data_IF_872456282555
#
_entry.id   IF_872456282555
#
_cell.length_a   1.000
_cell.length_b   1.000
_cell.length_c   1.000
_cell.angle_alpha   90.00
_cell.angle_beta   90.00
_cell.angle_gamma   90.00
#
_symmetry.space_group_name_H-M   'P 1'
#
loop_
_entity.id
_entity.type
_entity.pdbx_description
1 polymer ?
2 water ?
#
# COMPACT_ATOMS: atom_id res chain seq x y z
N UNK A 21 -20.93 12.91 13.00
CA UNK A 21 -21.31 11.67 13.63
C UNK A 21 -20.70 10.48 12.88
N UNK A 22 -20.59 9.34 13.56
CA UNK A 22 -20.05 8.12 12.98
C UNK A 22 -20.93 7.59 11.85
N UNK A 23 -20.35 7.31 10.67
CA UNK A 23 -21.13 6.68 9.60
C UNK A 23 -21.69 5.30 10.02
N UNK A 24 -22.85 4.93 9.46
CA UNK A 24 -23.52 3.69 9.87
C UNK A 24 -22.67 2.43 9.61
N UNK A 25 -21.89 2.42 8.53
CA UNK A 25 -21.04 1.28 8.25
C UNK A 25 -19.78 1.28 9.10
N UNK A 26 -19.66 2.26 10.01
CA UNK A 26 -18.47 2.33 10.85
C UNK A 26 -18.80 2.21 12.33
N UNK A 27 -17.77 1.89 13.09
CA UNK A 27 -17.82 1.97 14.53
C UNK A 27 -16.70 2.92 14.97
N UNK A 28 -17.07 3.95 15.73
CA UNK A 28 -16.14 5.04 16.04
C UNK A 28 -15.92 5.25 17.53
N UNK A 29 -14.68 5.62 17.87
CA UNK A 29 -14.36 6.26 19.13
C UNK A 29 -13.89 7.66 18.80
N UNK A 30 -13.40 8.37 19.81
CA UNK A 30 -12.84 9.70 19.61
C UNK A 30 -11.70 9.69 18.58
N UNK A 31 -10.85 8.68 18.66
CA UNK A 31 -9.61 8.66 17.89
C UNK A 31 -9.67 7.76 16.66
N UNK A 32 -10.64 6.85 16.64
CA UNK A 32 -10.58 5.70 15.73
C UNK A 32 -11.91 5.45 15.03
N UNK A 33 -11.84 5.06 13.76
CA UNK A 33 -13.03 4.57 13.07
C UNK A 33 -12.71 3.27 12.38
N UNK A 34 -13.58 2.28 12.55
CA UNK A 34 -13.45 0.98 11.92
C UNK A 34 -14.66 0.78 11.02
N UNK A 35 -14.43 0.74 9.72
CA UNK A 35 -15.53 0.65 8.77
C UNK A 35 -15.56 -0.74 8.14
N UNK A 36 -16.76 -1.30 8.03
CA UNK A 36 -16.89 -2.64 7.48
C UNK A 36 -18.02 -2.66 6.44
N UNK A 37 -17.79 -3.38 5.35
CA UNK A 37 -18.74 -3.52 4.25
C UNK A 37 -19.13 -2.17 3.64
N UNK A 38 -18.21 -1.22 3.66
CA UNK A 38 -18.49 0.10 3.10
C UNK A 38 -18.68 0.00 1.59
N UNK A 39 -19.70 0.69 1.06
CA UNK A 39 -19.95 0.61 -0.38
C UNK A 39 -19.14 1.67 -1.13
N UNK A 40 -18.81 2.74 -0.42
CA UNK A 40 -17.84 3.71 -0.91
C UNK A 40 -17.04 4.21 0.29
N UNK A 41 -15.88 4.80 0.04
CA UNK A 41 -15.17 5.46 1.13
C UNK A 41 -16.06 6.57 1.64
N UNK A 42 -16.49 6.48 2.91
CA UNK A 42 -17.43 7.51 3.36
C UNK A 42 -16.75 8.87 3.43
N UNK A 43 -17.51 9.93 3.16
CA UNK A 43 -16.98 11.28 3.22
C UNK A 43 -17.35 11.93 4.56
N UNK A 44 -18.04 11.15 5.40
CA UNK A 44 -18.58 11.63 6.67
C UNK A 44 -17.91 11.03 7.92
N UNK A 45 -16.73 10.44 7.78
CA UNK A 45 -15.98 10.01 8.95
C UNK A 45 -15.60 11.28 9.71
N UNK A 46 -15.76 11.29 11.05
CA UNK A 46 -15.45 12.52 11.80
C UNK A 46 -14.03 13.00 11.55
N UNK A 47 -13.88 14.29 11.24
CA UNK A 47 -12.60 14.78 10.70
C UNK A 47 -11.45 14.78 11.73
N UNK A 48 -11.73 14.51 13.00
CA UNK A 48 -10.66 14.47 13.99
C UNK A 48 -10.08 13.07 14.25
N UNK A 49 -10.60 12.05 13.57
CA UNK A 49 -10.09 10.69 13.79
C UNK A 49 -8.64 10.62 13.33
N UNK A 50 -7.82 9.84 14.05
CA UNK A 50 -6.42 9.70 13.67
C UNK A 50 -6.07 8.30 13.18
N UNK A 51 -6.96 7.32 13.38
CA UNK A 51 -6.77 5.98 12.81
C UNK A 51 -8.06 5.53 12.12
N UNK A 52 -7.94 5.04 10.89
CA UNK A 52 -9.10 4.63 10.13
C UNK A 52 -8.83 3.28 9.48
N UNK A 53 -9.79 2.35 9.57
CA UNK A 53 -9.64 1.02 9.01
C UNK A 53 -10.81 0.65 8.11
N UNK A 54 -10.50 0.00 7.00
CA UNK A 54 -11.56 -0.57 6.15
C UNK A 54 -11.40 -2.07 6.02
N UNK A 55 -12.49 -2.78 6.34
CA UNK A 55 -12.49 -4.24 6.27
C UNK A 55 -13.69 -4.74 5.47
N UNK A 56 -13.45 -5.72 4.61
CA UNK A 56 -14.50 -6.35 3.79
C UNK A 56 -15.38 -5.34 3.06
N UNK A 57 -14.76 -4.35 2.44
CA UNK A 57 -15.45 -3.19 1.84
C UNK A 57 -16.11 -3.50 0.51
N UNK A 58 -17.18 -2.76 0.20
CA UNK A 58 -17.86 -2.92 -1.07
C UNK A 58 -17.17 -2.20 -2.23
N UNK A 59 -16.54 -1.05 -1.97
CA UNK A 59 -15.97 -0.27 -3.05
C UNK A 59 -14.78 -0.98 -3.67
N UNK A 60 -14.53 -0.72 -4.94
CA UNK A 60 -13.55 -1.46 -5.72
C UNK A 60 -12.41 -0.55 -6.12
N UNK A 61 -12.57 0.74 -5.90
CA UNK A 61 -11.59 1.72 -6.33
C UNK A 61 -11.26 2.72 -5.23
N UNK A 62 -10.02 3.17 -5.22
CA UNK A 62 -9.60 4.27 -4.36
C UNK A 62 -9.01 5.35 -5.25
N UNK A 63 -9.83 6.36 -5.57
CA UNK A 63 -9.42 7.41 -6.48
C UNK A 63 -8.65 8.50 -5.75
N UNK A 64 -8.18 9.47 -6.53
CA UNK A 64 -7.33 10.52 -5.98
C UNK A 64 -8.06 11.32 -4.90
N UNK A 65 -7.35 11.65 -3.85
CA UNK A 65 -7.92 12.55 -2.84
C UNK A 65 -9.04 11.91 -2.05
N UNK A 66 -9.02 10.60 -1.87
CA UNK A 66 -10.12 9.90 -1.21
C UNK A 66 -10.24 10.20 0.29
N UNK A 67 -9.18 10.76 0.90
CA UNK A 67 -9.19 10.90 2.36
C UNK A 67 -9.06 12.34 2.84
N UNK A 68 -9.39 13.26 1.96
CA UNK A 68 -9.22 14.67 2.26
C UNK A 68 -10.14 15.16 3.38
N UNK A 69 -11.19 14.42 3.70
CA UNK A 69 -12.10 14.89 4.76
C UNK A 69 -11.64 14.43 6.14
N UNK A 70 -10.55 13.67 6.16
CA UNK A 70 -9.91 13.26 7.42
C UNK A 70 -8.42 13.57 7.34
N UNK A 71 -8.08 14.87 7.36
CA UNK A 71 -6.71 15.29 7.08
C UNK A 71 -5.72 14.98 8.19
N UNK A 72 -6.19 14.57 9.37
CA UNK A 72 -5.30 14.36 10.50
C UNK A 72 -4.94 12.90 10.74
N UNK A 73 -5.26 12.02 9.78
CA UNK A 73 -4.96 10.60 9.93
C UNK A 73 -3.48 10.37 10.18
N UNK A 74 -3.19 9.51 11.15
CA UNK A 74 -1.84 9.03 11.39
C UNK A 74 -1.70 7.59 10.95
N UNK A 75 -2.82 6.87 10.90
CA UNK A 75 -2.78 5.46 10.52
C UNK A 75 -3.99 5.10 9.67
N UNK A 76 -3.72 4.34 8.61
CA UNK A 76 -4.76 3.83 7.73
C UNK A 76 -4.57 2.33 7.56
N UNK A 77 -5.64 1.56 7.69
CA UNK A 77 -5.56 0.11 7.44
C UNK A 77 -6.61 -0.35 6.45
N UNK A 78 -6.18 -1.12 5.45
CA UNK A 78 -7.10 -1.80 4.53
C UNK A 78 -6.84 -3.29 4.59
N UNK A 79 -7.82 -4.09 4.98
CA UNK A 79 -7.59 -5.53 5.03
C UNK A 79 -8.86 -6.28 4.63
N UNK A 80 -8.67 -7.43 3.97
CA UNK A 80 -9.77 -8.23 3.46
C UNK A 80 -10.71 -7.47 2.52
N UNK A 81 -10.15 -6.66 1.64
CA UNK A 81 -10.93 -5.99 0.60
C UNK A 81 -10.60 -6.49 -0.81
N UNK A 82 -11.42 -6.08 -1.77
CA UNK A 82 -11.14 -6.30 -3.19
C UNK A 82 -11.11 -4.96 -3.92
N UNK A 83 -9.97 -4.62 -4.50
CA UNK A 83 -9.81 -3.35 -5.19
C UNK A 83 -9.53 -3.57 -6.67
N UNK A 84 -10.19 -2.79 -7.51
CA UNK A 84 -9.88 -2.77 -8.93
C UNK A 84 -8.64 -1.91 -9.16
N UNK A 85 -8.67 -0.68 -8.67
CA UNK A 85 -7.54 0.24 -8.80
C UNK A 85 -7.30 1.09 -7.55
N UNK A 86 -6.06 1.19 -7.10
CA UNK A 86 -5.68 2.25 -6.18
C UNK A 86 -4.95 3.32 -6.98
N UNK A 87 -5.57 4.49 -7.13
CA UNK A 87 -5.09 5.45 -8.10
C UNK A 87 -3.95 6.31 -7.60
N UNK A 88 -3.33 7.01 -8.55
CA UNK A 88 -2.36 8.06 -8.25
C UNK A 88 -2.97 9.05 -7.26
N UNK A 89 -2.21 9.41 -6.23
CA UNK A 89 -2.60 10.42 -5.24
C UNK A 89 -3.84 10.01 -4.41
N UNK A 90 -4.08 8.72 -4.29
CA UNK A 90 -5.14 8.21 -3.44
C UNK A 90 -5.01 8.75 -2.03
N UNK A 91 -3.76 8.87 -1.57
CA UNK A 91 -3.47 9.22 -0.17
C UNK A 91 -2.90 10.64 -0.01
N UNK A 92 -3.19 11.51 -0.97
CA UNK A 92 -2.69 12.89 -0.93
C UNK A 92 -3.48 13.65 0.15
N UNK A 93 -2.90 14.72 0.70
CA UNK A 93 -3.58 15.52 1.71
C UNK A 93 -3.47 14.90 3.10
N UNK A 94 -2.59 13.92 3.25
CA UNK A 94 -2.41 13.27 4.56
C UNK A 94 -0.97 13.44 5.09
N UNK A 95 -0.59 14.68 5.44
CA UNK A 95 0.82 14.96 5.74
C UNK A 95 1.27 14.37 7.07
N UNK A 96 0.31 13.88 7.87
CA UNK A 96 0.63 13.30 9.17
C UNK A 96 0.56 11.78 9.17
N UNK A 97 0.27 11.20 8.02
CA UNK A 97 0.11 9.75 7.95
C UNK A 97 1.47 9.10 8.16
N UNK A 98 1.58 8.28 9.21
CA UNK A 98 2.83 7.58 9.51
C UNK A 98 2.74 6.07 9.27
N UNK A 99 1.54 5.50 9.25
CA UNK A 99 1.37 4.05 9.10
C UNK A 99 0.30 3.77 8.07
N UNK A 100 0.64 2.95 7.07
CA UNK A 100 -0.30 2.61 6.02
C UNK A 100 -0.19 1.13 5.79
N UNK A 101 -1.20 0.38 6.22
CA UNK A 101 -1.17 -1.07 6.16
C UNK A 101 -2.19 -1.54 5.17
N UNK A 102 -1.71 -2.00 4.02
CA UNK A 102 -2.59 -2.53 2.99
C UNK A 102 -2.28 -4.03 2.89
N UNK A 103 -3.06 -4.85 3.59
CA UNK A 103 -2.73 -6.26 3.79
C UNK A 103 -3.90 -7.19 3.57
N UNK A 104 -3.65 -8.35 2.96
CA UNK A 104 -4.66 -9.39 2.79
C UNK A 104 -5.83 -8.93 1.93
N UNK A 105 -5.50 -8.24 0.83
CA UNK A 105 -6.49 -7.78 -0.13
C UNK A 105 -6.29 -8.43 -1.49
N UNK A 106 -7.31 -8.34 -2.32
CA UNK A 106 -7.15 -8.58 -3.74
C UNK A 106 -7.01 -7.22 -4.40
N UNK A 107 -5.90 -6.99 -5.10
CA UNK A 107 -5.66 -5.67 -5.70
C UNK A 107 -5.25 -5.82 -7.15
N UNK A 108 -6.08 -5.32 -8.07
CA UNK A 108 -5.83 -5.56 -9.48
C UNK A 108 -4.72 -4.65 -10.01
N UNK A 109 -4.62 -3.44 -9.46
CA UNK A 109 -3.68 -2.47 -9.98
C UNK A 109 -3.35 -1.37 -8.97
N UNK A 110 -2.06 -1.11 -8.79
CA UNK A 110 -1.55 0.03 -8.01
C UNK A 110 -0.76 0.93 -8.97
N UNK A 111 -0.81 2.24 -8.78
CA UNK A 111 -0.23 3.16 -9.74
C UNK A 111 1.09 3.75 -9.24
N UNK A 112 1.89 4.26 -10.17
CA UNK A 112 3.19 4.86 -9.90
C UNK A 112 3.20 5.90 -8.77
N UNK A 113 2.18 6.75 -8.74
CA UNK A 113 2.10 7.81 -7.72
C UNK A 113 1.03 7.53 -6.66
N UNK A 114 0.70 6.27 -6.44
CA UNK A 114 -0.25 5.89 -5.39
C UNK A 114 0.14 6.45 -4.03
N UNK A 115 1.44 6.48 -3.72
CA UNK A 115 1.89 6.92 -2.41
C UNK A 115 2.50 8.33 -2.42
N UNK A 116 2.27 9.08 -3.48
CA UNK A 116 2.81 10.43 -3.57
C UNK A 116 2.29 11.29 -2.40
N UNK A 117 3.17 12.09 -1.82
CA UNK A 117 2.78 13.03 -0.78
C UNK A 117 2.91 12.47 0.63
N UNK A 118 3.30 11.20 0.74
CA UNK A 118 3.39 10.57 2.07
C UNK A 118 4.78 10.72 2.67
N UNK A 119 5.22 11.97 2.80
CA UNK A 119 6.57 12.26 3.25
C UNK A 119 6.82 11.85 4.71
N UNK A 120 5.76 11.68 5.49
CA UNK A 120 5.90 11.33 6.90
C UNK A 120 5.79 9.83 7.16
N UNK A 121 5.50 9.07 6.11
CA UNK A 121 5.21 7.64 6.27
C UNK A 121 6.42 6.91 6.85
N UNK A 122 6.17 6.21 7.96
CA UNK A 122 7.21 5.44 8.66
C UNK A 122 7.17 3.96 8.29
N UNK A 123 5.96 3.42 8.19
CA UNK A 123 5.84 1.99 7.96
C UNK A 123 4.76 1.75 6.92
N UNK A 124 5.13 1.14 5.81
CA UNK A 124 4.19 0.75 4.77
C UNK A 124 4.08 -0.76 4.70
N UNK A 125 2.87 -1.31 4.76
CA UNK A 125 2.73 -2.73 4.48
C UNK A 125 1.94 -2.91 3.20
N UNK A 126 2.47 -3.76 2.31
CA UNK A 126 1.76 -4.25 1.15
C UNK A 126 1.70 -5.77 1.24
N UNK A 127 1.71 -6.31 2.46
CA UNK A 127 1.84 -7.76 2.64
C UNK A 127 0.59 -8.52 2.25
N UNK A 128 0.79 -9.74 1.72
CA UNK A 128 -0.29 -10.69 1.51
C UNK A 128 -1.40 -10.21 0.57
N UNK A 129 -1.01 -9.52 -0.50
CA UNK A 129 -1.96 -9.02 -1.50
C UNK A 129 -1.84 -9.77 -2.84
N UNK A 130 -1.01 -10.80 -2.87
CA UNK A 130 -0.73 -11.56 -4.11
C UNK A 130 -0.40 -10.66 -5.30
N UNK A 131 0.31 -9.57 -5.04
CA UNK A 131 0.74 -8.66 -6.10
C UNK A 131 1.71 -9.38 -7.02
N UNK A 132 1.58 -9.14 -8.32
CA UNK A 132 2.46 -9.76 -9.30
C UNK A 132 3.55 -8.81 -9.76
N UNK A 133 3.35 -7.51 -9.55
CA UNK A 133 4.36 -6.54 -9.90
C UNK A 133 4.14 -5.27 -9.09
N UNK A 134 5.12 -4.38 -9.17
CA UNK A 134 5.01 -3.06 -8.55
C UNK A 134 5.58 -2.09 -9.55
N UNK A 135 4.93 -0.94 -9.74
CA UNK A 135 5.44 -0.04 -10.78
C UNK A 135 6.69 0.69 -10.31
N UNK A 136 7.57 1.01 -11.26
CA UNK A 136 8.81 1.71 -10.97
C UNK A 136 8.57 3.00 -10.20
N UNK A 137 9.46 3.26 -9.24
CA UNK A 137 9.46 4.49 -8.44
C UNK A 137 8.24 4.65 -7.52
N UNK A 138 7.55 3.54 -7.25
CA UNK A 138 6.38 3.54 -6.35
C UNK A 138 6.73 4.08 -4.96
N UNK A 139 8.00 3.96 -4.55
CA UNK A 139 8.41 4.38 -3.22
C UNK A 139 9.17 5.71 -3.27
N UNK A 140 9.16 6.36 -4.44
CA UNK A 140 9.87 7.62 -4.61
C UNK A 140 9.36 8.70 -3.65
N UNK A 141 10.28 9.35 -2.96
CA UNK A 141 9.94 10.42 -2.02
C UNK A 141 9.46 10.00 -0.63
N UNK A 142 9.41 8.70 -0.36
CA UNK A 142 8.97 8.23 0.96
C UNK A 142 10.15 8.26 1.93
N UNK A 143 10.55 9.46 2.28
CA UNK A 143 11.84 9.70 2.92
C UNK A 143 11.86 9.34 4.40
N UNK A 144 10.69 9.09 4.99
CA UNK A 144 10.63 8.76 6.42
C UNK A 144 10.53 7.27 6.67
N UNK A 145 10.45 6.47 5.62
CA UNK A 145 10.24 5.03 5.75
C UNK A 145 11.31 4.30 6.55
N UNK A 146 10.92 3.59 7.60
CA UNK A 146 11.87 2.72 8.29
C UNK A 146 11.54 1.25 8.06
N UNK A 147 10.35 0.97 7.56
CA UNK A 147 9.84 -0.39 7.39
C UNK A 147 8.95 -0.51 6.15
N UNK A 148 9.17 -1.56 5.35
CA UNK A 148 8.21 -1.88 4.28
C UNK A 148 7.99 -3.38 4.29
N UNK A 149 6.73 -3.82 4.30
CA UNK A 149 6.45 -5.24 4.28
C UNK A 149 5.93 -5.65 2.90
N UNK A 150 6.63 -6.59 2.27
CA UNK A 150 6.30 -7.03 0.92
C UNK A 150 6.05 -8.53 0.82
N UNK A 151 6.08 -9.21 1.96
CA UNK A 151 5.90 -10.67 2.00
C UNK A 151 4.50 -11.06 1.54
N UNK A 152 4.32 -12.32 1.18
CA UNK A 152 3.01 -12.84 0.84
C UNK A 152 2.45 -12.33 -0.48
N UNK A 153 3.33 -11.86 -1.37
CA UNK A 153 2.85 -11.50 -2.69
C UNK A 153 3.28 -12.56 -3.70
N UNK A 154 3.10 -12.28 -4.98
CA UNK A 154 3.41 -13.25 -6.04
C UNK A 154 4.19 -12.60 -7.17
N UNK A 155 5.29 -11.97 -6.82
CA UNK A 155 6.01 -11.14 -7.78
C UNK A 155 6.56 -11.94 -8.96
N UNK A 156 6.39 -11.37 -10.14
CA UNK A 156 6.99 -11.92 -11.33
C UNK A 156 8.33 -11.23 -11.50
N UNK A 157 9.40 -12.02 -11.51
CA UNK A 157 10.74 -11.47 -11.61
C UNK A 157 11.13 -11.33 -13.08
N UNK A 158 10.69 -10.22 -13.66
CA UNK A 158 11.00 -9.88 -15.04
C UNK A 158 11.52 -8.44 -15.07
N UNK A 159 11.63 -7.87 -16.26
CA UNK A 159 12.22 -6.54 -16.39
C UNK A 159 11.45 -5.47 -15.63
N UNK A 160 10.14 -5.65 -15.49
CA UNK A 160 9.28 -4.69 -14.79
C UNK A 160 9.58 -4.65 -13.29
N UNK A 161 10.30 -5.65 -12.80
CA UNK A 161 10.61 -5.72 -11.37
C UNK A 161 12.05 -5.31 -11.11
N UNK A 162 12.78 -4.96 -12.16
CA UNK A 162 14.19 -4.66 -12.04
C UNK A 162 14.44 -3.53 -11.04
N UNK A 163 13.61 -2.51 -11.09
CA UNK A 163 13.76 -1.36 -10.20
C UNK A 163 13.66 -1.76 -8.72
N UNK A 164 12.85 -2.78 -8.43
CA UNK A 164 12.61 -3.16 -7.03
C UNK A 164 13.87 -3.77 -6.46
N UNK A 165 14.54 -4.57 -7.27
CA UNK A 165 15.80 -5.19 -6.88
C UNK A 165 16.85 -4.14 -6.54
N UNK A 166 16.93 -3.10 -7.36
CA UNK A 166 17.83 -1.99 -7.08
C UNK A 166 17.42 -1.24 -5.81
N UNK A 167 16.12 -1.01 -5.66
CA UNK A 167 15.62 -0.29 -4.49
C UNK A 167 15.97 -1.04 -3.20
N UNK A 168 15.72 -2.35 -3.19
CA UNK A 168 16.06 -3.19 -2.04
C UNK A 168 17.53 -3.09 -1.68
N UNK A 169 18.38 -2.94 -2.70
CA UNK A 169 19.79 -2.82 -2.48
C UNK A 169 20.24 -1.50 -1.89
N UNK A 170 19.46 -0.44 -2.07
CA UNK A 170 19.88 0.87 -1.61
C UNK A 170 19.09 1.44 -0.43
N UNK A 171 17.91 0.89 -0.15
CA UNK A 171 17.06 1.47 0.89
C UNK A 171 17.64 1.25 2.29
N UNK A 172 17.39 2.20 3.19
CA UNK A 172 17.73 2.04 4.59
C UNK A 172 16.58 1.36 5.33
N UNK A 173 15.42 1.29 4.70
CA UNK A 173 14.26 0.72 5.35
C UNK A 173 14.47 -0.78 5.56
N UNK A 174 13.86 -1.30 6.62
CA UNK A 174 13.90 -2.74 6.89
C UNK A 174 12.87 -3.44 6.04
N UNK A 175 13.30 -4.42 5.24
CA UNK A 175 12.40 -5.16 4.35
C UNK A 175 12.69 -6.65 4.49
N UNK A 176 11.67 -7.47 4.67
CA UNK A 176 11.89 -8.90 4.88
C UNK A 176 12.30 -9.57 3.56
N UNK A 177 12.87 -10.76 3.68
CA UNK A 177 13.19 -11.56 2.50
C UNK A 177 11.90 -11.90 1.77
N UNK A 178 11.90 -11.66 0.46
CA UNK A 178 10.76 -11.99 -0.38
C UNK A 178 11.25 -12.76 -1.61
N UNK A 179 10.33 -13.46 -2.26
CA UNK A 179 10.72 -14.46 -3.25
C UNK A 179 9.90 -14.35 -4.53
N UNK A 180 10.53 -14.61 -5.67
CA UNK A 180 9.81 -14.63 -6.93
C UNK A 180 8.80 -15.76 -6.93
N UNK A 181 7.59 -15.52 -7.43
CA UNK A 181 6.70 -16.65 -7.69
C UNK A 181 6.69 -17.01 -9.19
N UNK A 182 7.31 -16.16 -9.99
CA UNK A 182 7.55 -16.46 -11.41
C UNK A 182 8.61 -15.55 -11.99
N UNK A 183 9.05 -15.79 -13.24
CA UNK A 183 8.69 -16.91 -14.12
C UNK A 183 9.26 -18.22 -13.58
N UNK A 184 8.91 -19.38 -14.18
CA UNK A 184 9.31 -20.66 -13.59
C UNK A 184 10.80 -20.81 -13.28
N UNK A 185 11.68 -20.25 -14.10
CA UNK A 185 13.12 -20.38 -13.85
C UNK A 185 13.56 -19.53 -12.66
N UNK A 186 12.68 -18.64 -12.20
CA UNK A 186 12.98 -17.78 -11.06
C UNK A 186 12.23 -18.16 -9.79
N UNK A 187 11.32 -19.12 -9.88
CA UNK A 187 10.41 -19.39 -8.76
C UNK A 187 11.19 -19.76 -7.50
N UNK A 188 10.79 -19.14 -6.39
CA UNK A 188 11.40 -19.34 -5.07
C UNK A 188 12.81 -18.74 -4.94
N UNK A 189 13.28 -18.03 -5.96
CA UNK A 189 14.52 -17.26 -5.80
C UNK A 189 14.29 -16.06 -4.91
N UNK A 190 15.22 -15.79 -4.02
CA UNK A 190 15.11 -14.62 -3.15
C UNK A 190 15.37 -13.33 -3.95
N UNK A 191 14.36 -12.47 -4.01
CA UNK A 191 14.45 -11.24 -4.78
C UNK A 191 15.54 -10.34 -4.22
N UNK A 192 15.67 -10.33 -2.89
CA UNK A 192 16.68 -9.52 -2.23
C UNK A 192 18.10 -9.92 -2.63
N UNK A 193 18.27 -11.13 -3.14
CA UNK A 193 19.60 -11.60 -3.54
C UNK A 193 19.88 -11.44 -5.03
N UNK A 194 18.93 -10.88 -5.77
CA UNK A 194 19.12 -10.70 -7.21
C UNK A 194 19.96 -9.47 -7.50
N UNK A 195 20.55 -9.45 -8.68
CA UNK A 195 21.28 -8.28 -9.17
C UNK A 195 20.68 -7.78 -10.48
N UNK A 196 21.10 -6.59 -10.90
CA UNK A 196 20.72 -6.07 -12.20
C UNK A 196 21.30 -6.96 -13.29
N UNK A 197 22.34 -7.72 -12.93
CA UNK A 197 22.87 -8.76 -13.79
C UNK A 197 21.80 -9.80 -14.15
N UNK A 198 20.96 -10.14 -13.18
CA UNK A 198 19.88 -11.12 -13.38
C UNK A 198 18.81 -10.65 -14.37
N UNK A 199 18.93 -9.40 -14.79
CA UNK A 199 17.99 -8.83 -15.76
C UNK A 199 18.76 -8.15 -16.88
N UNK A 200 18.59 -8.60 -18.11
CA UNK A 200 19.15 -7.80 -19.19
C UNK A 200 17.99 -7.37 -20.06
N UNK A 201 17.54 -6.15 -19.81
CA UNK A 201 16.32 -5.63 -20.43
C UNK A 201 16.70 -4.69 -21.57
N UNK A 202 16.24 -5.04 -22.79
CA UNK A 202 16.64 -4.42 -24.06
C UNK A 202 18.11 -4.01 -24.06
#
# INVERSE_FOLDING_TARGET
DAAQPARRARRTYEAYPAKPKCPAVCTCTKDNALCENARSIPRTVPPDVISLSFVRSGFTEISEGSFLFTPSLQLLLFTSNSFDVISDDAFIGLPHLEYLFIENNNIKSISRHTFRGLKSLIHLSLANNNLQTLPKDIFKGLDSLTNVDLRGNSFNCDCKLKWLVEWLGHTNATVEDIYCEGPPEYKKRKINSLSSKDFDCIIKHHHHHH
#
